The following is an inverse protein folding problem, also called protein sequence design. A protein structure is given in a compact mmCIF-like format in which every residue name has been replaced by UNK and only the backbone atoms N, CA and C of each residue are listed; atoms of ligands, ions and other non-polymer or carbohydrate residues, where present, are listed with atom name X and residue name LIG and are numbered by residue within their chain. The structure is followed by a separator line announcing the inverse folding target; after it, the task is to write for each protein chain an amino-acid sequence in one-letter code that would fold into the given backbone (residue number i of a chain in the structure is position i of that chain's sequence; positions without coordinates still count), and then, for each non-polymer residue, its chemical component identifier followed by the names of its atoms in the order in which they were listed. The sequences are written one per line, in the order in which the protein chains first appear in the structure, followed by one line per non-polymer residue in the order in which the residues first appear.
data_IF_741623212217
#
_entry.id   IF_741623212217
#
_cell.length_a   1.000
_cell.length_b   1.000
_cell.length_c   1.000
_cell.angle_alpha   90.00
_cell.angle_beta   90.00
_cell.angle_gamma   90.00
#
_symmetry.space_group_name_H-M   'P 1'
#
loop_
_entity.id
_entity.type
_entity.pdbx_description
1 polymer ?
#
# COMPACT_ATOMS: atom_id res chain seq x y z
N UNK A 1 20.33 17.45 -19.72
CA UNK A 1 19.56 17.14 -18.66
C UNK A 1 20.36 15.78 -18.25
N UNK A 2 20.04 15.59 -17.08
CA UNK A 2 20.07 14.52 -16.20
C UNK A 2 19.36 13.43 -16.84
N UNK A 3 19.86 12.01 -16.71
CA UNK A 3 19.69 10.84 -16.94
C UNK A 3 19.39 9.89 -15.90
N UNK A 4 18.12 9.23 -15.58
CA UNK A 4 17.45 8.54 -14.62
C UNK A 4 16.76 7.17 -15.51
N UNK A 5 16.85 5.98 -14.20
CA UNK A 5 16.15 5.24 -15.28
C UNK A 5 15.76 4.54 -13.53
N UNK A 6 15.97 5.25 -12.75
CA UNK A 6 15.35 4.65 -11.38
C UNK A 6 13.92 4.09 -11.47
N UNK A 7 13.55 5.18 -11.79
CA UNK A 7 11.68 4.88 -11.87
C UNK A 7 11.38 3.73 -12.27
N UNK A 8 11.97 3.67 -13.86
CA UNK A 8 11.83 2.27 -14.78
C UNK A 8 11.89 0.93 -14.12
N UNK A 9 13.32 0.70 -13.58
CA UNK A 9 13.61 -0.62 -12.21
C UNK A 9 13.12 -0.83 -11.51
N UNK A 10 12.52 0.52 -10.56
CA UNK A 10 11.53 0.04 -9.39
C UNK A 10 10.25 -0.73 -9.84
N UNK A 11 9.99 -0.30 -11.35
CA UNK A 11 8.77 -0.93 -11.38
C UNK A 11 8.62 -2.02 -11.50
N UNK A 12 9.76 -2.45 -12.72
CA UNK A 12 10.22 -3.97 -13.22
C UNK A 12 10.69 -4.75 -11.92
N UNK A 13 11.09 -4.27 -10.83
CA UNK A 13 11.40 -4.90 -9.30
C UNK A 13 9.98 -5.00 -8.46
N UNK A 14 8.73 -4.41 -8.46
CA UNK A 14 7.56 -4.32 -7.90
C UNK A 14 7.10 -5.70 -9.30
N UNK A 15 7.24 -5.58 -10.30
CA UNK A 15 6.10 -6.71 -11.06
C UNK A 15 6.76 -7.75 -10.69
N UNK A 16 8.30 -7.76 -10.49
CA UNK A 16 8.82 -9.44 -10.28
C UNK A 16 8.80 -9.60 -8.63
N UNK A 17 8.08 -8.90 -8.10
CA UNK A 17 7.79 -9.46 -6.40
C UNK A 17 6.58 -9.93 -6.87
N UNK A 18 5.71 -9.58 -7.28
CA UNK A 18 4.17 -9.89 -7.08
C UNK A 18 4.14 -11.07 -7.67
N UNK A 19 4.53 -11.02 -9.23
CA UNK A 19 4.75 -12.41 -10.04
C UNK A 19 5.61 -13.65 -8.77
N UNK A 20 6.20 -13.38 -8.30
CA UNK A 20 6.98 -14.01 -6.80
C UNK A 20 6.44 -14.16 -5.77
N UNK A 21 5.50 -13.94 -5.10
CA UNK A 21 4.70 -14.03 -3.85
C UNK A 21 3.61 -13.93 -4.00
N UNK A 22 2.38 -13.47 -5.67
CA UNK A 22 1.42 -14.33 -5.61
C UNK A 22 0.61 -13.01 -4.85
N UNK A 23 -0.77 -13.58 -4.42
CA UNK A 23 -2.22 -12.88 -4.18
C UNK A 23 -2.18 -12.10 -2.51
N UNK A 24 -1.18 -11.51 -2.09
CA UNK A 24 -1.20 -11.37 -0.68
C UNK A 24 -2.12 -10.28 -0.37
N UNK A 25 -2.71 -9.91 0.80
CA UNK A 25 -3.98 -9.31 0.83
C UNK A 25 -3.55 -8.10 0.89
N UNK A 26 -4.55 -6.94 0.17
CA UNK A 26 -4.72 -5.89 0.63
C UNK A 26 -4.76 -5.75 2.11
N UNK A 27 -4.25 -4.79 3.32
CA UNK A 27 -5.10 -4.13 4.66
C UNK A 27 -6.04 -3.82 4.63
N UNK A 28 -6.47 -4.41 5.93
CA UNK A 28 -7.95 -4.31 6.22
C UNK A 28 -8.62 -2.82 6.18
N UNK A 29 -7.19 -1.91 6.25
CA UNK A 29 -7.42 -0.65 6.54
C UNK A 29 -7.33 0.02 5.36
N UNK A 30 -6.55 -0.64 4.30
CA UNK A 30 -7.32 0.57 3.35
C UNK A 30 -8.14 -0.50 1.71
N UNK A 31 -8.70 -1.29 2.56
CA UNK A 31 -10.25 -1.85 1.99
C UNK A 31 -11.29 -1.17 1.93
N UNK A 32 -12.13 -0.87 0.73
CA UNK A 32 -13.61 -0.54 0.68
C UNK A 32 -14.39 -0.89 1.52
N UNK A 33 -15.50 -0.05 2.17
CA UNK A 33 -16.09 -0.50 3.01
C UNK A 33 -17.47 -0.18 2.51
N UNK A 34 -18.05 -0.54 1.65
CA UNK A 34 -19.45 -0.02 0.89
C UNK A 34 -20.69 -0.74 2.08
N UNK A 35 -20.33 -2.12 2.03
CA UNK A 35 -21.77 -2.56 3.03
C UNK A 35 -21.57 -2.57 4.59
N UNK A 36 -22.60 -2.66 4.91
CA UNK A 36 -23.10 -2.71 6.70
C UNK A 36 -21.76 -3.90 7.03
N UNK A 37 -22.26 -5.18 6.53
CA UNK A 37 -21.33 -6.24 6.57
C UNK A 37 -19.77 -5.89 6.72
N UNK A 38 -19.27 -5.50 6.06
CA UNK A 38 -17.88 -4.89 5.56
C UNK A 38 -17.34 -4.20 6.81
N UNK A 39 -18.60 -3.39 6.98
CA UNK A 39 -18.05 -2.22 8.29
C UNK A 39 -18.13 -2.90 9.68
N UNK A 40 -18.78 -4.16 9.77
CA UNK A 40 -18.82 -4.69 10.72
C UNK A 40 -17.46 -5.56 10.89
N UNK A 41 -16.94 -6.21 9.61
CA UNK A 41 -16.09 -6.82 9.43
C UNK A 41 -14.41 -6.20 9.68
N UNK A 42 -14.48 -4.90 10.15
CA UNK A 42 -13.95 -3.74 10.16
C UNK A 42 -12.78 -3.31 8.72
N UNK A 43 -13.55 -3.60 7.98
CA UNK A 43 -13.01 -2.82 6.48
C UNK A 43 -12.74 -1.56 6.51
N UNK A 44 -11.52 -1.15 6.24
CA UNK A 44 -11.76 -0.22 5.89
C UNK A 44 -11.29 1.18 7.35
N UNK A 45 -11.80 0.02 8.07
CA UNK A 45 -11.25 0.56 9.93
C UNK A 45 -9.94 1.13 10.71
N UNK A 46 -9.95 2.65 10.66
CA UNK A 46 -8.47 2.88 10.99
C UNK A 46 -8.10 3.66 9.63
N UNK A 47 -8.30 3.52 8.64
CA UNK A 47 -7.82 4.51 7.95
C UNK A 47 -7.41 5.80 7.95
N UNK A 48 -5.74 6.36 8.21
CA UNK A 48 -5.50 7.58 8.65
C UNK A 48 -5.60 8.38 6.96
N UNK A 49 -6.48 9.04 6.85
CA UNK A 49 -6.43 10.17 6.35
C UNK A 49 -5.59 11.43 5.93
N UNK A 50 -4.38 11.03 5.52
CA UNK A 50 -3.47 11.86 5.18
C UNK A 50 -3.46 13.35 5.13
N UNK A 51 -4.23 14.08 4.52
CA UNK A 51 -4.35 15.36 4.75
C UNK A 51 -5.19 16.13 6.17
N UNK A 52 -5.69 14.68 7.06
CA UNK A 52 -5.86 15.48 8.11
C UNK A 52 -4.47 15.52 9.51
N UNK A 53 -3.74 15.14 8.61
CA UNK A 53 -2.28 15.10 9.77
C UNK A 53 -1.32 16.24 9.13
N UNK A 54 -0.13 17.05 9.99
CA UNK A 54 1.10 17.86 9.82
C UNK A 54 1.50 17.25 8.28
N UNK A 55 1.81 18.23 7.39
CA UNK A 55 2.18 18.06 6.41
C UNK A 55 1.41 17.30 5.34
N UNK A 56 0.25 16.72 5.34
CA UNK A 56 -0.44 16.21 4.76
C UNK A 56 -0.11 14.34 4.28
N UNK A 57 0.90 14.14 5.79
CA UNK A 57 1.12 12.90 5.64
C UNK A 57 1.29 12.23 7.13
N UNK A 58 1.09 10.99 7.18
CA UNK A 58 0.57 9.99 8.05
C UNK A 58 1.72 8.95 7.83
N UNK A 59 1.96 8.44 9.09
CA UNK A 59 2.87 6.99 9.05
C UNK A 59 1.74 6.18 8.82
N UNK A 60 1.34 5.30 7.73
CA UNK A 60 0.58 4.42 7.67
C UNK A 60 1.19 3.09 7.10
N UNK A 61 0.96 2.15 7.64
CA UNK A 61 1.19 0.56 6.70
C UNK A 61 0.62 0.53 5.40
N UNK A 62 1.53 0.29 4.19
CA UNK A 62 0.71 0.66 3.00
C UNK A 62 0.74 -0.93 1.98
N UNK A 63 2.04 -1.49 2.33
CA UNK A 63 2.50 -3.00 2.10
C UNK A 63 0.89 -3.54 2.64
N UNK A 64 1.22 -5.12 2.21
CA UNK A 64 0.88 -6.62 2.96
C UNK A 64 2.00 -6.75 4.18
N UNK A 65 1.63 -7.29 5.21
CA UNK A 65 2.03 -7.53 6.53
C UNK A 65 3.82 -8.34 5.92
N UNK A 66 3.46 -9.75 4.82
CA UNK A 66 4.21 -10.37 4.51
C UNK A 66 5.36 -9.37 3.30
N UNK A 67 5.05 -8.13 3.11
CA UNK A 67 5.53 -7.28 1.96
C UNK A 67 6.10 -6.05 3.06
N UNK A 68 5.92 -5.93 4.39
CA UNK A 68 6.13 -4.46 5.29
C UNK A 68 7.62 -4.19 4.58
N UNK A 69 9.14 -5.17 4.67
CA UNK A 69 10.06 -4.84 4.44
C UNK A 69 10.69 -4.54 2.63
N UNK A 70 9.19 -4.60 2.13
CA UNK A 70 9.96 -4.29 0.40
C UNK A 70 10.29 -2.96 0.42
N UNK A 71 10.95 -2.98 -0.81
CA UNK A 71 11.70 -1.38 -1.45
C UNK A 71 11.90 -1.76 -2.49
N UNK A 72 11.42 -0.86 -3.51
CA UNK A 72 11.56 -0.71 -4.89
C UNK A 72 12.20 0.75 -5.03
N UNK A 73 12.44 1.75 -4.45
CA UNK A 73 12.71 3.09 -5.00
C UNK A 73 13.11 4.11 -3.60
#
# INVERSE_FOLDING_TARGET
SPKSNSAYMSIDSALQYVESTGNLPVPLHLRNAPTKLMKELDYGKNYMYAHNYPGNFVKQQFLPDEASTATFW
#
